data_IF_413740577371
#
_entry.id   IF_413740577371
#
_cell.length_a   1.000
_cell.length_b   1.000
_cell.length_c   1.000
_cell.angle_alpha   90.00
_cell.angle_beta   90.00
_cell.angle_gamma   90.00
#
_symmetry.space_group_name_H-M   'P 1'
#
loop_
_entity.id
_entity.type
_entity.pdbx_description
1 polymer ?
#
# COMPACT_ATOMS: atom_id res chain seq x y z
N UNK A 1 -24.13 2.72 8.37
CA UNK A 1 -23.52 2.84 9.67
C UNK A 1 -22.44 2.21 9.96
N UNK A 2 -21.48 2.92 10.10
CA UNK A 2 -19.69 2.71 10.42
C UNK A 2 -19.59 1.68 10.92
N UNK A 3 -19.15 0.08 11.54
CA UNK A 3 -19.41 -0.42 12.26
C UNK A 3 -18.13 -1.16 12.62
N UNK A 4 -16.91 -0.15 12.02
CA UNK A 4 -15.19 -0.66 12.29
C UNK A 4 -15.19 -0.02 13.20
N UNK A 5 -15.72 1.32 14.03
CA UNK A 5 -15.23 1.34 15.07
C UNK A 5 -15.54 0.72 16.44
N UNK A 6 -16.14 -0.62 16.44
CA UNK A 6 -15.95 -1.53 17.45
C UNK A 6 -15.24 -2.64 16.85
N UNK A 7 -14.71 -2.54 15.65
CA UNK A 7 -13.82 -3.90 15.86
C UNK A 7 -12.22 -4.05 15.89
N UNK A 8 -12.04 -2.71 15.62
CA UNK A 8 -10.51 -1.98 15.69
C UNK A 8 -10.11 -2.29 17.36
N UNK A 9 -8.97 -2.63 17.33
CA UNK A 9 -8.47 -2.49 18.89
C UNK A 9 -7.52 -1.30 18.46
N UNK A 10 -7.50 -0.68 20.09
CA UNK A 10 -6.23 0.37 19.93
C UNK A 10 -5.08 0.04 19.55
N UNK A 11 -4.67 -1.11 20.03
CA UNK A 11 -3.30 -1.76 18.49
C UNK A 11 -3.22 -1.23 17.13
N UNK A 12 -4.59 -1.51 16.79
CA UNK A 12 -4.68 -1.48 15.42
C UNK A 12 -5.30 -0.45 15.23
N UNK A 13 -5.47 0.41 15.70
CA UNK A 13 -5.23 2.00 15.40
C UNK A 13 -3.80 2.55 15.37
N UNK A 14 -2.60 1.90 16.29
CA UNK A 14 -1.90 2.47 16.05
C UNK A 14 -0.95 2.36 14.66
N UNK A 15 -1.08 1.11 13.76
CA UNK A 15 -0.67 0.50 13.50
C UNK A 15 -1.25 1.05 11.49
N UNK A 16 -2.48 1.73 11.73
CA UNK A 16 -3.23 2.26 10.71
C UNK A 16 -2.48 2.96 9.91
N UNK A 17 -1.60 4.03 9.98
CA UNK A 17 -0.53 4.67 8.92
C UNK A 17 0.02 3.89 8.54
N UNK A 18 1.08 2.44 9.22
CA UNK A 18 1.93 1.73 9.11
C UNK A 18 1.41 1.13 7.81
N UNK A 19 0.39 0.66 8.16
CA UNK A 19 0.09 -0.54 7.23
C UNK A 19 -0.66 -0.01 5.89
N UNK A 20 -1.19 1.42 5.87
CA UNK A 20 -1.74 2.50 4.83
C UNK A 20 -0.39 2.34 3.98
N UNK A 21 0.51 2.56 4.40
CA UNK A 21 2.35 2.68 3.57
C UNK A 21 3.06 1.60 3.57
N UNK A 22 2.71 0.79 3.64
CA UNK A 22 3.14 -0.98 3.99
C UNK A 22 2.81 -1.49 2.71
N UNK A 23 1.16 -1.82 2.88
CA UNK A 23 0.45 -2.41 1.45
C UNK A 23 1.21 -2.02 0.14
N UNK A 24 1.03 -1.01 -0.37
CA UNK A 24 1.25 -0.78 -1.50
C UNK A 24 3.03 -0.32 -1.85
N UNK A 25 4.06 -0.60 -0.74
CA UNK A 25 5.32 -0.33 -1.01
C UNK A 25 5.52 -2.29 -1.68
N UNK A 26 4.77 -3.24 0.04
CA UNK A 26 4.97 -4.48 -0.50
C UNK A 26 4.33 -5.57 -1.66
N UNK A 27 3.41 -4.68 -2.46
CA UNK A 27 2.60 -4.78 -3.54
C UNK A 27 3.65 -4.48 -4.84
N UNK A 28 4.57 -2.97 -4.73
CA UNK A 28 5.18 -2.67 -5.39
C UNK A 28 6.52 -3.63 -5.71
N UNK A 29 7.05 -3.69 -4.49
CA UNK A 29 7.88 -4.87 -4.76
C UNK A 29 7.53 -5.96 -4.93
N UNK A 30 6.47 -6.68 -4.60
CA UNK A 30 6.17 -8.10 -5.09
C UNK A 30 5.80 -8.15 -6.41
N UNK A 31 5.21 -7.33 -7.36
CA UNK A 31 5.59 -6.54 -8.83
C UNK A 31 6.77 -6.54 -9.56
N UNK A 32 7.39 -6.00 -8.63
CA UNK A 32 8.55 -5.67 -9.24
C UNK A 32 9.92 -7.31 -9.55
N UNK A 33 9.58 -7.89 -8.76
CA UNK A 33 9.86 -9.28 -8.57
C UNK A 33 9.50 -10.54 -9.23
N UNK A 34 8.12 -9.97 -9.74
CA UNK A 34 7.24 -11.18 -10.73
C UNK A 34 7.88 -10.51 -12.16
N UNK A 35 8.27 -9.47 -11.87
CA UNK A 35 8.66 -8.63 -13.94
C UNK A 35 9.66 -9.63 -13.56
N UNK A 36 10.44 -9.25 -12.63
CA UNK A 36 12.08 -9.78 -13.32
C UNK A 36 12.08 -10.97 -13.52
N UNK A 37 11.20 -11.92 -12.54
CA UNK A 37 10.64 -13.32 -12.78
C UNK A 37 10.69 -13.80 -13.87
N UNK A 38 10.15 -13.02 -14.92
CA UNK A 38 9.14 -13.31 -16.16
C UNK A 38 7.75 -13.24 -16.18
N UNK A 39 7.48 -12.36 -15.40
CA UNK A 39 5.46 -12.37 -15.50
C UNK A 39 4.93 -13.69 -14.60
N UNK A 40 5.43 -14.43 -13.62
CA UNK A 40 5.06 -15.73 -13.46
C UNK A 40 3.99 -16.02 -12.28
N UNK A 41 3.96 -15.24 -11.75
CA UNK A 41 3.28 -14.80 -10.61
C UNK A 41 1.73 -14.41 -10.72
N UNK A 42 1.63 -12.91 -11.17
CA UNK A 42 0.44 -12.52 -11.82
C UNK A 42 -0.08 -12.06 -13.07
N UNK A 43 -1.14 -12.71 -13.35
CA UNK A 43 -1.87 -12.35 -14.66
C UNK A 43 -1.40 -11.21 -15.30
N UNK A 44 -0.74 -11.36 -16.39
CA UNK A 44 -0.40 -10.14 -17.67
C UNK A 44 -0.99 -10.08 -18.47
N UNK A 45 -1.03 -8.74 -19.08
CA UNK A 45 -1.98 -8.68 -20.36
C UNK A 45 -1.00 -7.92 -21.64
N UNK A 46 0.63 -7.57 -21.32
CA UNK A 46 1.23 -6.94 -21.97
C UNK A 46 2.60 -7.34 -21.42
N UNK A 47 3.51 -6.91 -22.52
CA UNK A 47 4.76 -6.90 -21.79
C UNK A 47 5.05 -5.78 -20.90
N UNK A 48 5.90 -5.79 -19.77
CA UNK A 48 6.04 -4.91 -19.11
C UNK A 48 4.53 -4.68 -18.00
N UNK A 49 3.35 -5.04 -18.01
CA UNK A 49 2.55 -4.84 -17.61
C UNK A 49 3.02 -4.81 -15.35
N UNK A 50 3.49 -5.83 -15.43
CA UNK A 50 3.33 -5.73 -13.80
C UNK A 50 5.08 -4.85 -13.38
N UNK A 51 6.26 -4.53 -14.31
CA UNK A 51 6.95 -3.15 -14.20
C UNK A 51 5.76 -2.09 -13.90
N UNK A 52 4.96 -1.71 -14.65
CA UNK A 52 3.85 -0.42 -14.90
C UNK A 52 3.23 -0.55 -12.94
N UNK A 53 2.79 -1.87 -12.78
CA UNK A 53 1.91 -1.89 -11.43
C UNK A 53 2.96 -1.75 -10.28
N UNK A 54 4.08 -2.15 -10.75
CA UNK A 54 5.03 -1.69 -9.79
C UNK A 54 5.65 -0.02 -9.17
N UNK A 55 5.24 0.54 -10.12
CA UNK A 55 5.82 1.64 -10.32
C UNK A 55 4.65 2.76 -9.84
N UNK A 56 3.29 2.26 -10.36
CA UNK A 56 2.13 2.89 -9.64
C UNK A 56 2.08 2.38 -7.88
N UNK A 57 2.45 1.47 -7.71
CA UNK A 57 2.41 1.51 -5.93
C UNK A 57 3.50 2.44 -5.36
N UNK A 58 4.84 1.74 -5.88
CA UNK A 58 5.66 3.12 -5.62
C UNK A 58 5.41 4.68 -5.31
N UNK A 59 4.78 5.03 -6.21
CA UNK A 59 4.10 6.18 -6.58
C UNK A 59 3.35 6.52 -5.43
N UNK A 60 2.28 5.42 -4.88
CA UNK A 60 1.39 5.63 -4.00
C UNK A 60 2.06 5.68 -3.02
N UNK A 61 3.08 4.80 -2.41
CA UNK A 61 3.89 4.81 -1.30
C UNK A 61 4.52 6.10 -0.73
N UNK A 62 5.31 6.76 -1.81
CA UNK A 62 5.86 7.56 -1.56
C UNK A 62 4.51 8.69 -1.61
N UNK A 63 3.43 8.71 -2.33
CA UNK A 63 2.64 10.17 -1.97
C UNK A 63 2.05 10.04 -0.54
N UNK A 64 1.92 8.55 0.09
CA UNK A 64 1.60 8.44 1.51
C UNK A 64 1.92 9.27 2.50
N UNK A 65 3.60 8.19 1.94
CA UNK A 65 4.52 9.36 2.79
C UNK A 65 4.78 10.93 2.70
N UNK A 66 5.17 11.52 1.95
CA UNK A 66 4.28 12.53 1.26
C UNK A 66 3.38 13.63 2.56
N UNK A 67 2.45 12.57 2.57
CA UNK A 67 0.90 13.12 3.37
C UNK A 67 0.65 12.77 4.67
N UNK A 68 1.94 11.56 5.57
CA UNK A 68 1.79 10.97 6.44
C UNK A 68 1.06 11.94 7.80
N UNK A 69 1.39 13.67 7.94
CA UNK A 69 0.99 14.40 9.06
C UNK A 69 -0.50 14.33 8.78
N UNK A 70 -1.09 14.91 7.45
CA UNK A 70 -2.33 15.02 7.41
C UNK A 70 -3.34 13.67 7.41
N UNK A 71 -2.31 12.14 7.10
CA UNK A 71 -3.39 11.05 7.22
C UNK A 71 -3.63 10.81 8.99
N UNK A 72 -2.16 11.25 9.42
CA UNK A 72 -2.60 10.97 10.74
C UNK A 72 -3.26 11.62 11.41
N UNK A 73 -3.77 12.94 11.27
CA UNK A 73 -4.60 13.42 11.81
C UNK A 73 -5.93 13.07 11.30
N UNK A 74 -6.05 12.25 10.15
CA UNK A 74 -7.42 11.70 10.32
C UNK A 74 -7.85 10.36 10.40
N UNK A 75 -6.66 10.24 11.52
CA UNK A 75 -6.57 8.68 12.04
C UNK A 75 -6.76 9.02 13.67
N UNK A 76 -7.00 10.48 13.83
CA UNK A 76 -7.12 10.96 15.30
C UNK A 76 -5.62 10.20 15.84
N UNK A 77 -4.59 10.23 15.70
CA UNK A 77 -3.30 10.31 15.60
C UNK A 77 -2.72 11.65 16.07
N UNK A 78 -2.60 12.24 16.95
CA UNK A 78 -2.38 13.58 17.68
C UNK A 78 -0.68 13.98 18.15
#
# INVERSE_FOLDING_TARGET
QAHAKDFLSQADHRHLFDCIHLIPLELGIRFLADHLAGDVYFKVRYPGHNLRRALVQFKLAESIEAREPSIRKVLGES
#
